data_IF_057717926509
#
_entry.id   IF_057717926509
#
_cell.length_a   1.000
_cell.length_b   1.000
_cell.length_c   1.000
_cell.angle_alpha   90.00
_cell.angle_beta   90.00
_cell.angle_gamma   90.00
#
_symmetry.space_group_name_H-M   'P 1'
#
loop_
_entity.id
_entity.type
_entity.pdbx_description
1 polymer ?
#
# COMPACT_ATOMS: atom_id res chain seq x y z
N UNK A 1 -11.65 -2.50 4.27
CA UNK A 1 -9.87 -1.97 3.78
C UNK A 1 -9.36 -2.89 5.31
N UNK A 2 -7.86 -3.63 4.90
CA UNK A 2 -7.13 -4.06 5.43
C UNK A 2 -5.99 -3.91 5.67
N UNK A 3 -5.24 -3.08 6.06
CA UNK A 3 -3.84 -2.92 6.01
C UNK A 3 -2.84 -3.21 7.20
N UNK A 4 -1.93 -4.05 6.39
CA UNK A 4 -1.02 -4.55 7.35
C UNK A 4 0.17 -4.24 7.14
N UNK A 5 1.00 -4.20 8.25
CA UNK A 5 2.46 -4.15 8.94
C UNK A 5 2.99 -5.12 8.34
N UNK A 6 4.03 -6.56 7.52
CA UNK A 6 4.23 -7.00 7.63
C UNK A 6 3.46 -8.24 8.19
N UNK A 7 3.48 -9.24 8.47
CA UNK A 7 2.19 -10.48 9.27
C UNK A 7 1.95 -10.62 10.08
N UNK A 8 2.43 -9.47 11.26
CA UNK A 8 2.42 -9.72 12.95
C UNK A 8 1.36 -8.09 13.26
N UNK A 9 0.98 -7.07 12.17
CA UNK A 9 0.24 -6.36 12.41
C UNK A 9 -0.60 -5.67 11.71
N UNK A 10 -2.23 -5.79 11.76
CA UNK A 10 -3.31 -5.22 10.94
C UNK A 10 -4.49 -4.03 11.13
N UNK A 11 -4.39 -3.09 11.20
CA UNK A 11 -5.60 -2.45 10.64
C UNK A 11 -7.16 -2.75 9.92
N UNK A 12 -8.17 -2.87 10.48
CA UNK A 12 -9.39 -3.17 9.72
C UNK A 12 -10.13 -1.97 9.81
N UNK A 13 -10.16 -1.72 8.74
CA UNK A 13 -11.17 -0.17 8.20
C UNK A 13 -12.68 -0.52 7.62
N UNK A 14 -13.46 -0.54 8.42
CA UNK A 14 -14.88 -0.68 8.00
C UNK A 14 -15.56 0.35 7.73
N UNK A 15 -15.54 0.73 6.66
CA UNK A 15 -16.05 2.54 5.77
C UNK A 15 -17.50 2.61 6.28
N UNK A 16 -18.52 1.25 6.05
CA UNK A 16 -19.99 1.66 6.63
C UNK A 16 -20.12 1.95 7.95
N UNK A 17 -19.39 1.53 9.14
CA UNK A 17 -19.25 1.73 10.94
C UNK A 17 -18.45 3.03 10.94
N UNK A 18 -17.18 2.92 10.08
CA UNK A 18 -16.88 4.32 10.12
C UNK A 18 -15.91 3.64 11.49
N UNK A 19 -15.54 2.44 12.02
CA UNK A 19 -14.40 2.19 12.53
C UNK A 19 -13.26 1.60 12.20
N UNK A 20 -12.22 1.27 12.97
CA UNK A 20 -10.74 1.19 12.82
C UNK A 20 -10.94 -0.78 14.05
N UNK A 21 -10.61 -1.53 13.63
CA UNK A 21 -10.31 -2.98 14.20
C UNK A 21 -8.45 -2.92 14.11
N UNK A 22 -7.78 -3.35 15.26
CA UNK A 22 -6.71 -3.49 15.12
C UNK A 22 -5.94 -4.97 15.42
N UNK A 23 -5.15 -5.97 14.76
CA UNK A 23 -5.46 -7.37 14.80
C UNK A 23 -3.96 -7.40 15.40
N UNK A 24 -3.06 -8.00 16.20
CA UNK A 24 -1.30 -8.10 16.68
C UNK A 24 -1.22 -9.57 16.49
N UNK A 25 -1.68 -10.19 15.83
CA UNK A 25 -1.24 -11.99 15.35
C UNK A 25 -1.75 -11.96 13.83
N UNK A 26 -0.74 -12.86 13.21
CA UNK A 26 -0.50 -12.93 11.94
C UNK A 26 -1.70 -13.95 11.71
N UNK A 27 -2.14 -14.89 12.43
CA UNK A 27 -3.34 -16.01 12.46
C UNK A 27 -4.38 -15.47 12.47
N UNK A 28 -4.45 -14.82 13.89
CA UNK A 28 -5.76 -13.71 13.90
C UNK A 28 -6.59 -12.32 12.56
N UNK A 29 -5.04 -12.14 12.17
CA UNK A 29 -5.31 -11.18 10.89
C UNK A 29 -5.76 -12.25 9.10
N UNK A 30 -4.86 -13.30 9.56
CA UNK A 30 -5.74 -14.13 8.14
C UNK A 30 -7.33 -14.59 8.36
N UNK A 31 -7.26 -15.05 9.37
CA UNK A 31 -8.82 -15.63 10.13
C UNK A 31 -9.88 -14.30 9.48
N UNK A 32 -9.78 -13.10 10.22
CA UNK A 32 -10.42 -12.17 10.39
C UNK A 32 -10.88 -11.76 8.06
N UNK A 33 -9.82 -11.49 7.78
CA UNK A 33 -9.60 -11.37 6.46
C UNK A 33 -10.25 -12.70 6.05
N UNK A 34 -10.22 -14.02 6.11
CA UNK A 34 -11.02 -14.78 5.21
C UNK A 34 -12.64 -15.04 5.64
N UNK A 35 -12.90 -14.74 6.90
CA UNK A 35 -14.25 -14.23 7.52
C UNK A 35 -14.97 -13.37 6.80
N UNK A 36 -14.71 -12.15 6.71
CA UNK A 36 -14.99 -11.27 5.84
C UNK A 36 -14.71 -11.42 4.10
N UNK A 37 -14.03 -12.07 3.81
CA UNK A 37 -14.45 -12.68 2.20
C UNK A 37 -15.30 -13.33 2.42
N UNK A 38 -15.49 -14.71 3.06
CA UNK A 38 -16.44 -15.78 3.10
C UNK A 38 -17.61 -15.01 3.26
N UNK A 39 -18.43 -14.49 4.07
CA UNK A 39 -19.30 -13.14 4.17
C UNK A 39 -19.86 -12.54 2.73
N UNK A 40 -18.89 -12.71 1.90
CA UNK A 40 -19.01 -12.06 0.74
C UNK A 40 -19.06 -10.41 0.80
N UNK A 41 -18.14 -10.20 1.82
CA UNK A 41 -17.81 -8.34 2.18
C UNK A 41 -16.46 -8.45 1.00
N UNK A 42 -16.75 -7.54 0.10
CA UNK A 42 -15.95 -6.89 -0.36
C UNK A 42 -14.86 -6.04 -0.38
N UNK A 43 -12.95 -5.89 -0.45
CA UNK A 43 -12.57 -5.43 0.18
C UNK A 43 -10.85 -5.42 -0.30
N UNK A 44 -10.47 -4.89 -0.08
CA UNK A 44 -8.80 -4.91 -0.44
C UNK A 44 -7.93 -4.76 0.59
N UNK A 45 -6.64 -5.25 0.56
CA UNK A 45 -5.58 -6.18 1.55
C UNK A 45 -4.40 -4.57 0.93
N UNK A 46 -4.01 -3.64 1.34
CA UNK A 46 -2.73 -3.20 1.52
C UNK A 46 -1.76 -3.72 2.88
N UNK A 47 -0.58 -4.72 2.20
CA UNK A 47 0.29 -4.98 2.72
C UNK A 47 1.75 -4.68 2.69
N UNK A 48 2.26 -3.62 3.59
CA UNK A 48 3.20 -3.50 3.50
C UNK A 48 4.62 -4.55 3.87
N UNK A 49 5.45 -4.66 3.01
CA UNK A 49 6.10 -6.03 3.46
C UNK A 49 7.49 -6.10 4.22
N UNK A 50 7.53 -6.61 4.86
CA UNK A 50 8.91 -6.46 6.23
C UNK A 50 9.98 -7.81 5.37
N UNK A 51 9.11 -8.75 4.85
CA UNK A 51 10.23 -9.55 4.87
C UNK A 51 10.55 -10.19 3.63
N UNK A 52 11.87 -10.35 2.88
CA UNK A 52 12.42 -10.42 1.47
C UNK A 52 11.39 -11.37 0.92
N UNK A 53 10.87 -11.96 -0.45
CA UNK A 53 10.67 -12.70 -0.75
C UNK A 53 9.44 -14.03 -0.60
N UNK A 54 8.54 -13.61 0.47
CA UNK A 54 7.38 -13.43 1.01
C UNK A 54 6.23 -13.04 0.89
N UNK A 55 5.55 -12.96 0.13
CA UNK A 55 4.02 -11.97 1.23
C UNK A 55 3.64 -13.26 1.84
N UNK A 56 2.23 -12.09 1.98
CA UNK A 56 1.49 -13.07 2.99
C UNK A 56 0.90 -14.12 3.04
N UNK A 57 1.30 -15.52 3.51
CA UNK A 57 0.37 -16.68 3.31
C UNK A 57 -0.22 -16.92 3.88
N UNK A 58 -1.71 -17.65 3.37
CA UNK A 58 -2.96 -17.85 3.83
C UNK A 58 -3.72 -17.02 3.46
N UNK A 59 -3.34 -15.92 3.20
CA UNK A 59 -4.34 -14.67 2.46
C UNK A 59 -5.18 -14.78 1.12
N UNK A 60 -6.54 -14.79 1.41
CA UNK A 60 -7.29 -15.16 0.15
C UNK A 60 -6.79 -14.78 -1.50
N UNK A 61 -7.57 -15.38 -2.10
CA UNK A 61 -7.14 -15.13 -3.88
C UNK A 61 -7.47 -13.47 -4.02
N UNK A 62 -6.61 -12.88 -4.79
CA UNK A 62 -7.43 -12.01 -5.35
C UNK A 62 -8.89 -11.96 -6.23
N UNK A 63 -9.23 -12.71 -6.84
CA UNK A 63 -10.72 -12.68 -7.16
C UNK A 63 -11.78 -12.68 -6.21
N UNK A 64 -11.55 -12.57 -4.60
CA UNK A 64 -12.27 -12.29 -3.74
C UNK A 64 -12.09 -10.87 -3.01
N UNK A 65 -10.59 -10.37 -3.23
CA UNK A 65 -10.14 -9.32 -2.05
C UNK A 65 -9.54 -8.75 -3.15
N UNK A 66 -8.97 -7.52 -3.60
CA UNK A 66 -8.06 -6.93 -4.26
C UNK A 66 -6.74 -7.01 -3.44
N UNK A 67 -5.52 -6.65 -3.84
CA UNK A 67 -4.39 -6.77 -3.19
C UNK A 67 -3.13 -5.67 -3.55
N UNK A 68 -2.54 -4.93 -2.49
CA UNK A 68 -1.79 -3.52 -3.06
C UNK A 68 -1.03 -4.09 -2.05
N UNK A 69 0.33 -4.18 -2.94
CA UNK A 69 1.58 -4.34 -2.31
C UNK A 69 2.80 -3.27 -2.56
N UNK A 70 3.00 -2.72 -0.83
CA UNK A 70 3.73 -1.61 -0.57
C UNK A 70 5.03 -2.97 -0.22
N UNK A 71 6.50 -2.87 -0.96
CA UNK A 71 7.62 -3.14 -0.40
C UNK A 71 8.86 -2.24 -1.20
N UNK A 72 10.21 -2.28 -0.58
CA UNK A 72 11.30 -1.63 -1.58
C UNK A 72 11.32 -2.17 -2.75
N UNK A 73 12.24 -1.49 -3.81
CA UNK A 73 12.17 -1.84 -4.96
C UNK A 73 13.22 -3.04 -5.33
N UNK A 74 12.76 -3.96 -4.83
CA UNK A 74 13.31 -5.16 -5.18
C UNK A 74 12.31 -6.33 -5.98
N UNK A 75 12.54 -6.40 -7.46
CA UNK A 75 11.98 -7.32 -8.63
C UNK A 75 11.60 -8.32 -7.67
N UNK A 76 12.33 -9.27 -6.94
CA UNK A 76 12.00 -10.43 -6.74
C UNK A 76 11.10 -10.79 -6.34
N UNK A 77 10.79 -9.64 -4.90
CA UNK A 77 9.35 -9.69 -3.97
C UNK A 77 8.05 -9.70 -4.88
N UNK A 78 7.91 -8.91 -5.96
CA UNK A 78 6.76 -8.91 -6.78
C UNK A 78 6.55 -10.14 -7.50
N UNK A 79 7.67 -10.48 -8.15
CA UNK A 79 7.88 -11.62 -9.31
C UNK A 79 7.09 -12.91 -8.68
N UNK A 80 7.92 -13.27 -7.14
CA UNK A 80 7.43 -14.25 -6.61
C UNK A 80 6.20 -14.26 -6.03
N UNK A 81 5.57 -13.19 -6.11
CA UNK A 81 4.39 -13.10 -4.98
C UNK A 81 3.14 -13.49 -6.22
N UNK A 82 3.64 -12.60 -7.32
CA UNK A 82 2.59 -13.14 -8.48
C UNK A 82 2.54 -14.07 -8.86
N UNK A 83 3.60 -14.86 -9.21
CA UNK A 83 3.32 -16.42 -9.18
C UNK A 83 2.76 -16.78 -8.14
N UNK A 84 2.96 -16.89 -7.07
CA UNK A 84 1.92 -17.42 -5.93
C UNK A 84 0.62 -17.46 -5.98
N UNK A 85 -0.23 -16.25 -6.40
CA UNK A 85 -0.99 -15.54 -6.19
C UNK A 85 -1.73 -15.82 -8.20
N UNK A 86 -1.22 -16.37 -8.38
CA UNK A 86 -1.65 -16.41 -9.98
C UNK A 86 -2.35 -14.65 -10.11
N UNK A 87 -1.74 -13.99 -10.04
CA UNK A 87 -2.24 -12.80 -9.76
C UNK A 87 -1.71 -11.72 -11.23
N UNK A 88 -2.47 -10.97 -11.81
CA UNK A 88 -2.18 -9.59 -12.66
C UNK A 88 -0.97 -8.85 -12.26
N UNK A 89 -0.07 -8.42 -12.42
CA UNK A 89 1.03 -7.74 -12.28
C UNK A 89 0.89 -6.53 -12.77
N UNK A 90 0.63 -5.12 -11.60
CA UNK A 90 0.53 -3.97 -12.52
C UNK A 90 1.82 -3.17 -11.61
N UNK A 91 2.92 -3.57 -12.10
CA UNK A 91 3.96 -2.33 -11.52
C UNK A 91 3.98 -0.72 -12.01
N UNK A 92 3.56 -0.18 -10.73
CA UNK A 92 3.58 1.40 -11.06
C UNK A 92 4.85 1.98 -10.49
N UNK A 93 5.86 2.60 -11.09
CA UNK A 93 7.18 3.42 -10.50
C UNK A 93 6.22 4.21 -9.68
N UNK A 94 7.40 4.37 -8.13
CA UNK A 94 7.10 5.47 -7.87
C UNK A 94 7.35 6.64 -8.35
N UNK A 95 6.48 7.78 -8.43
CA UNK A 95 6.65 9.40 -9.00
C UNK A 95 8.47 9.69 -8.45
N UNK A 96 9.06 9.78 -9.55
CA UNK A 96 10.53 10.24 -9.35
C UNK A 96 10.54 11.58 -8.75
N UNK A 97 11.70 12.35 -8.21
CA UNK A 97 11.34 13.50 -7.14
C UNK A 97 11.02 14.68 -8.49
N UNK A 98 11.32 14.57 -10.01
CA UNK A 98 10.51 15.18 -10.73
C UNK A 98 9.47 15.31 -10.81
N UNK A 99 8.83 14.05 -11.13
CA UNK A 99 7.03 13.91 -11.11
C UNK A 99 6.57 14.38 -10.21
N UNK A 100 6.91 14.43 -8.50
CA UNK A 100 6.72 14.64 -7.47
C UNK A 100 6.70 16.38 -7.56
N UNK A 101 7.92 16.90 -7.87
CA UNK A 101 7.95 18.23 -7.72
C UNK A 101 6.88 18.68 -8.95
N UNK A 102 6.78 18.29 -9.92
CA UNK A 102 5.63 18.52 -10.88
C UNK A 102 4.28 18.73 -10.43
N UNK A 103 3.59 17.46 -9.54
CA UNK A 103 2.95 16.93 -9.09
C UNK A 103 2.45 18.56 -8.00
N UNK A 104 3.83 18.94 -7.19
CA UNK A 104 3.51 20.06 -6.45
C UNK A 104 3.28 21.68 -6.99
N UNK A 105 4.11 21.82 -8.09
CA UNK A 105 4.04 22.97 -8.95
C UNK A 105 2.16 23.02 -9.43
N UNK A 106 2.04 22.22 -9.99
CA UNK A 106 0.42 21.89 -10.66
C UNK A 106 -0.37 22.17 -9.47
N UNK A 107 -0.60 21.52 -7.94
CA UNK A 107 -1.05 21.60 -6.97
C UNK A 107 -0.94 22.86 -6.79
N UNK A 108 -0.14 23.32 -6.89
CA UNK A 108 0.35 25.05 -6.27
C UNK A 108 0.38 26.12 -7.15
N UNK A 109 -0.21 25.66 -8.25
CA UNK A 109 -0.14 26.53 -9.55
C UNK A 109 -0.48 28.36 -9.35
N UNK A 110 -2.19 28.23 -8.77
CA UNK A 110 -2.55 29.55 -8.41
C UNK A 110 -1.82 30.28 -7.47
N UNK A 111 -0.86 29.63 -6.72
CA UNK A 111 -0.32 30.43 -5.72
C UNK A 111 0.96 30.78 -5.97
N UNK A 112 1.33 31.86 -5.41
CA UNK A 112 2.37 33.09 -5.38
C UNK A 112 3.86 31.95 -5.37
N UNK A 113 4.88 32.19 -5.59
CA UNK A 113 6.18 31.49 -5.88
C UNK A 113 6.85 31.20 -4.83
N UNK A 114 6.42 32.45 -3.58
CA UNK A 114 7.02 32.14 -2.37
C UNK A 114 6.11 30.91 -1.17
N UNK A 115 4.80 30.51 -2.01
CA UNK A 115 3.69 29.55 -1.49
C UNK A 115 4.58 28.49 -2.00
N UNK A 116 4.71 28.76 -3.50
CA UNK A 116 4.84 27.14 -4.47
C UNK A 116 6.69 26.89 -3.96
N UNK A 117 7.74 27.23 -3.32
CA UNK A 117 8.92 27.29 -2.94
C UNK A 117 8.65 26.73 -1.77
N UNK A 118 7.99 27.47 -0.71
CA UNK A 118 8.04 26.68 0.61
C UNK A 118 7.02 24.81 0.86
N UNK A 119 5.90 24.93 -0.36
CA UNK A 119 5.56 23.60 -0.27
C UNK A 119 6.14 22.80 -0.85
N UNK A 120 7.19 22.79 -1.95
CA UNK A 120 7.88 22.10 -2.72
C UNK A 120 9.31 21.66 -1.38
N UNK A 121 9.88 22.90 -0.51
CA UNK A 121 10.88 22.25 0.52
C UNK A 121 10.17 20.94 1.32
N UNK A 122 9.09 21.70 1.81
CA UNK A 122 8.62 20.79 2.87
C UNK A 122 8.44 19.23 2.00
N UNK A 123 7.84 19.03 0.96
CA UNK A 123 7.84 17.83 0.07
C UNK A 123 9.31 17.42 -0.02
N UNK A 124 10.12 18.13 -0.66
CA UNK A 124 11.61 17.52 -0.58
C UNK A 124 12.32 16.60 0.63
N UNK A 125 11.89 17.35 1.80
CA UNK A 125 12.74 17.20 3.24
C UNK A 125 11.96 15.71 3.34
N UNK A 126 10.43 15.92 3.06
CA UNK A 126 9.88 14.35 3.22
C UNK A 126 10.26 13.30 1.93
N UNK A 127 10.36 13.48 1.24
CA UNK A 127 11.16 12.80 0.12
C UNK A 127 12.46 12.16 0.25
N UNK A 128 13.54 12.94 1.05
CA UNK A 128 14.68 12.64 1.80
C UNK A 128 15.09 11.75 2.90
N UNK A 129 13.78 12.24 4.00
CA UNK A 129 13.45 11.30 5.19
C UNK A 129 12.81 10.02 4.96
N UNK A 130 11.87 10.31 4.25
CA UNK A 130 10.96 8.38 3.38
C UNK A 130 10.89 7.98 2.11
N UNK A 131 11.58 8.81 1.50
CA UNK A 131 11.75 7.74 -0.26
C UNK A 131 10.47 8.31 -1.04
N UNK A 132 10.39 8.07 -1.90
CA UNK A 132 9.28 8.39 -2.98
C UNK A 132 8.59 7.21 -2.69
N UNK A 133 7.53 7.10 -2.56
CA UNK A 133 6.09 6.40 -2.02
C UNK A 133 6.04 5.10 -3.00
N UNK A 134 6.33 3.93 -2.53
CA UNK A 134 6.39 3.02 -3.81
C UNK A 134 4.28 2.63 -3.53
N UNK A 135 3.79 2.29 -5.13
CA UNK A 135 2.67 2.03 -4.80
C UNK A 135 2.37 0.71 -6.12
N UNK A 136 2.84 -0.51 -5.76
CA UNK A 136 2.51 -1.79 -6.69
C UNK A 136 1.19 -1.96 -6.51
N UNK A 137 0.16 -1.95 -7.46
CA UNK A 137 -1.42 -2.26 -7.44
C UNK A 137 -1.35 -3.95 -8.29
N UNK A 138 -2.32 -4.46 -7.51
CA UNK A 138 -2.11 -6.10 -8.15
C UNK A 138 -3.46 -6.81 -8.28
#
# INVERSE_FOLDING_TARGET
>A
VVYCFGGDLAYVFDKTNKTVAEYVDGKEIIIIIKVLAGRGIKGYIIYDVDKKGQGPDGFPTPETWGFILLSSPNEDNFKSWAKQKHANLIVMDCPDENDVKAMCAWKTRAMSVRVQKKYWKMIKERLDDVGTIPRSIF
#
